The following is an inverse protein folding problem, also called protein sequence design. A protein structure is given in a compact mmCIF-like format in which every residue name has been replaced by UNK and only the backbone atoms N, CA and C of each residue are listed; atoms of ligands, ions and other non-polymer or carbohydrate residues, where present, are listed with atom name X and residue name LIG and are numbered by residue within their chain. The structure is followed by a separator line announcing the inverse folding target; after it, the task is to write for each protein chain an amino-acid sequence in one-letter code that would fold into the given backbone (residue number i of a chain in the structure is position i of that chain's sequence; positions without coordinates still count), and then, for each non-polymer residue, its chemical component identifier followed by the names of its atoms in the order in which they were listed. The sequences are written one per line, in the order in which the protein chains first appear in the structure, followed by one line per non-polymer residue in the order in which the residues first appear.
data_IF_831028874898
#
_entry.id   IF_831028874898
#
_cell.length_a   1.000
_cell.length_b   1.000
_cell.length_c   1.000
_cell.angle_alpha   90.00
_cell.angle_beta   90.00
_cell.angle_gamma   90.00
#
_symmetry.space_group_name_H-M   'P 1'
#
loop_
_entity.id
_entity.type
_entity.pdbx_description
1 polymer ?
#
# COMPACT_ATOMS: atom_id res chain seq x y z
N UNK A 1 38.66 23.18 19.91
CA UNK A 1 38.75 22.32 18.45
C UNK A 1 36.79 22.31 18.45
N UNK A 2 36.78 22.39 16.96
CA UNK A 2 35.78 23.43 16.68
C UNK A 2 34.63 22.72 16.34
N UNK A 3 33.60 23.08 16.64
CA UNK A 3 32.00 22.83 15.68
C UNK A 3 32.08 22.33 14.81
N UNK A 4 31.05 21.18 14.82
CA UNK A 4 30.18 20.52 13.58
C UNK A 4 28.56 20.74 13.87
N UNK A 5 27.97 21.67 13.63
CA UNK A 5 26.59 21.39 13.07
C UNK A 5 26.27 20.74 11.84
N UNK A 6 25.11 20.06 11.97
CA UNK A 6 24.55 19.59 10.57
C UNK A 6 23.58 18.28 11.07
N UNK A 7 22.38 17.98 11.03
CA UNK A 7 21.28 18.66 10.73
C UNK A 7 19.99 18.39 10.98
N UNK A 8 18.50 18.63 11.14
CA UNK A 8 17.40 18.28 11.13
C UNK A 8 16.94 17.60 10.54
N UNK A 9 16.87 16.24 10.22
CA UNK A 9 16.30 15.45 8.86
C UNK A 9 14.68 15.83 8.80
N UNK A 10 14.49 17.11 8.33
CA UNK A 10 12.97 17.39 7.89
C UNK A 10 13.34 16.97 6.94
N UNK A 11 12.80 15.67 6.79
CA UNK A 11 11.91 14.32 6.06
C UNK A 11 10.83 15.59 5.47
N UNK A 12 11.56 16.73 4.24
CA UNK A 12 11.10 17.03 3.45
C UNK A 12 9.13 16.73 2.51
N UNK A 13 8.25 16.97 2.86
CA UNK A 13 7.36 17.08 2.39
C UNK A 13 7.00 16.45 0.86
N UNK A 14 7.00 15.57 0.58
CA UNK A 14 7.55 15.35 -0.99
C UNK A 14 5.96 15.83 -1.75
N UNK A 15 5.63 16.22 -2.36
CA UNK A 15 4.74 16.40 -2.84
C UNK A 15 3.58 15.35 -3.86
N UNK A 16 2.30 14.80 -3.09
CA UNK A 16 1.81 13.93 -3.11
C UNK A 16 1.51 13.67 -4.72
N UNK A 17 2.56 12.84 -4.59
CA UNK A 17 2.30 11.69 -5.97
C UNK A 17 0.91 10.66 -5.07
N UNK A 18 -0.04 10.22 -5.90
CA UNK A 18 -1.36 9.33 -5.29
C UNK A 18 -0.48 7.95 -4.64
N UNK A 19 -0.31 8.27 -3.58
CA UNK A 19 0.18 7.13 -2.58
C UNK A 19 -0.40 6.22 -2.52
N UNK A 20 0.90 5.24 -3.94
CA UNK A 20 0.11 3.76 -3.80
C UNK A 20 0.33 3.17 -3.12
N UNK A 21 -0.14 2.87 -1.88
CA UNK A 21 -0.04 1.91 -0.92
C UNK A 21 -0.27 0.66 -1.17
N UNK A 22 0.77 0.11 -0.17
CA UNK A 22 0.10 -1.44 -0.76
C UNK A 22 0.24 -2.09 1.00
N UNK A 23 -0.86 -2.54 1.58
CA UNK A 23 -1.31 -3.10 2.71
C UNK A 23 -1.30 -4.62 2.92
N UNK A 24 -0.47 -5.50 3.35
CA UNK A 24 -0.12 -6.72 3.49
C UNK A 24 -1.48 -7.71 4.54
N UNK A 25 -2.39 -8.46 4.63
CA UNK A 25 -2.62 -8.79 6.08
C UNK A 25 -4.19 -7.93 6.11
N UNK A 26 -4.22 -6.91 5.43
CA UNK A 26 -5.41 -6.02 6.19
C UNK A 26 -6.87 -6.68 5.47
N UNK A 27 -6.78 -7.33 4.05
CA UNK A 27 -7.96 -7.99 3.62
C UNK A 27 -8.05 -9.43 3.60
N UNK A 28 -9.39 -9.86 4.04
CA UNK A 28 -9.31 -11.25 3.97
C UNK A 28 -10.12 -11.31 2.54
N UNK A 29 -8.92 -13.02 2.11
CA UNK A 29 -9.53 -13.50 1.20
C UNK A 29 -10.65 -14.37 0.90
N UNK A 30 -11.70 -13.70 -0.11
CA UNK A 30 -13.40 -13.72 -0.03
C UNK A 30 -13.23 -14.96 -0.70
N UNK A 31 -12.39 -15.95 -1.46
CA UNK A 31 -11.87 -17.38 -1.63
C UNK A 31 -11.76 -18.36 -0.63
N UNK A 32 -10.68 -18.04 -0.17
CA UNK A 32 -10.52 -19.16 0.50
C UNK A 32 -10.06 -18.83 2.23
N UNK A 33 -10.51 -17.33 2.33
CA UNK A 33 -10.32 -16.60 4.09
C UNK A 33 -9.39 -16.82 4.19
N UNK A 34 -8.42 -16.54 3.93
CA UNK A 34 -7.16 -16.05 4.58
C UNK A 34 -6.59 -14.92 4.33
N UNK A 35 -5.78 -14.22 5.22
CA UNK A 35 -5.37 -13.01 5.91
C UNK A 35 -4.14 -12.77 4.68
N UNK A 36 -3.54 -13.75 4.06
CA UNK A 36 -2.33 -13.85 3.02
C UNK A 36 -2.48 -12.58 1.71
N UNK A 37 -2.77 -11.50 2.22
CA UNK A 37 -3.84 -10.83 0.80
C UNK A 37 -2.82 -9.52 0.58
N UNK A 38 -2.40 -8.90 -0.78
CA UNK A 38 -1.77 -7.72 -0.84
C UNK A 38 -2.70 -6.57 -1.02
N UNK A 39 -3.07 -5.94 -0.48
CA UNK A 39 -3.69 -5.14 -1.29
C UNK A 39 -3.43 -3.52 -1.41
N UNK A 40 -3.52 -3.41 -2.54
CA UNK A 40 -3.04 -1.67 -3.50
C UNK A 40 -4.13 -0.78 -3.04
N UNK A 41 -3.36 0.42 -2.39
CA UNK A 41 -4.47 1.42 -1.98
C UNK A 41 -4.13 2.59 -2.83
N UNK A 42 -5.01 3.27 -2.77
CA UNK A 42 -4.76 4.91 -3.75
C UNK A 42 -5.05 5.97 -2.76
N UNK A 43 -4.56 6.49 -1.62
CA UNK A 43 -4.97 7.27 -0.98
C UNK A 43 -6.03 5.94 0.03
N UNK A 44 -7.04 6.66 0.19
CA UNK A 44 -7.60 5.95 1.11
C UNK A 44 -9.04 4.99 0.67
N UNK A 45 -8.47 4.71 -0.95
CA UNK A 45 -9.51 3.82 -1.64
C UNK A 45 -8.17 2.57 -1.92
N UNK A 46 -9.54 1.10 -1.80
CA UNK A 46 -8.71 0.05 -1.93
C UNK A 46 -9.03 0.25 -3.71
N UNK A 47 -8.24 0.14 -4.36
CA UNK A 47 -8.06 0.15 -5.63
C UNK A 47 -8.06 -1.85 -6.22
N UNK A 48 -7.19 -2.12 -5.77
CA UNK A 48 -7.21 -3.77 -6.10
C UNK A 48 -6.45 -4.43 -4.78
N UNK A 49 -7.32 -6.03 -4.65
CA UNK A 49 -6.57 -6.66 -4.15
C UNK A 49 -5.97 -8.38 -4.03
N UNK A 50 -5.08 -8.96 -3.98
CA UNK A 50 -4.35 -10.07 -4.56
C UNK A 50 -4.27 -11.00 -3.05
N UNK A 51 -4.99 -12.18 -3.21
CA UNK A 51 -4.88 -13.34 -2.41
C UNK A 51 -3.31 -14.01 -3.21
N UNK A 52 -2.41 -14.17 -1.97
CA UNK A 52 -1.05 -14.68 -2.14
C UNK A 52 -1.09 -16.31 -2.01
N UNK A 53 -2.13 -16.50 -2.00
CA UNK A 53 -2.16 -18.61 -1.39
C UNK A 53 -3.50 -18.75 -2.96
N UNK A 54 -4.04 -18.04 -3.22
CA UNK A 54 -5.38 -18.41 -4.27
C UNK A 54 -5.09 -17.73 -5.59
N UNK A 55 -4.06 -16.58 -5.98
CA UNK A 55 -3.56 -15.69 -6.95
C UNK A 55 -5.27 -15.27 -6.88
N UNK A 56 -6.10 -15.20 -6.30
CA UNK A 56 -7.42 -14.18 -6.70
C UNK A 56 -7.30 -12.76 -6.62
N UNK A 57 -8.14 -12.05 -7.84
CA UNK A 57 -8.14 -10.68 -7.48
C UNK A 57 -8.91 -10.34 -7.67
N UNK A 58 -9.32 -8.95 -6.69
CA UNK A 58 -11.10 -8.11 -6.71
C UNK A 58 -10.42 -6.63 -6.45
N UNK A 59 -11.45 -5.75 -6.34
CA UNK A 59 -11.93 -6.10 -7.14
C UNK A 59 -11.54 -5.82 -8.68
N UNK A 60 -12.66 -6.83 -9.22
CA UNK A 60 -12.35 -7.10 -11.13
C UNK A 60 -12.15 -5.45 -11.04
N UNK A 61 -11.10 -4.99 -12.72
CA UNK A 61 -11.75 -3.42 -12.94
C UNK A 61 -12.72 -4.13 -13.92
N UNK A 62 -13.76 -2.94 -13.94
CA UNK A 62 -15.04 -2.53 -14.35
C UNK A 62 -14.26 -2.54 -15.70
N UNK A 63 -14.74 -3.64 -16.90
CA UNK A 63 -14.35 -3.18 -18.34
C UNK A 63 -15.35 -3.00 -18.77
N UNK A 64 -16.03 -1.58 -18.55
CA UNK A 64 -16.80 -1.45 -19.71
C UNK A 64 -16.44 -1.19 -21.36
#
# INVERSE_FOLDING_TARGET
MEKYMDAPDVKEDRPSTPSREVRMGEAECPRCRKYFTASYWSGDVMVQARCLSCDLKWPLPDVV
#
